data_IF_713209451681
#
_entry.id   IF_713209451681
#
_cell.length_a   1.000
_cell.length_b   1.000
_cell.length_c   1.000
_cell.angle_alpha   90.00
_cell.angle_beta   90.00
_cell.angle_gamma   90.00
#
_symmetry.space_group_name_H-M   'P 1'
#
loop_
_entity.id
_entity.type
_entity.pdbx_description
1 polymer ?
#
# COMPACT_ATOMS: atom_id res chain seq x y z
N UNK A 1 34.34 10.88 -13.89
CA UNK A 1 33.46 9.49 -13.87
C UNK A 1 32.28 10.66 -14.79
N UNK A 2 32.11 9.54 -16.11
CA UNK A 2 31.33 9.74 -16.94
C UNK A 2 30.16 8.95 -16.61
N UNK A 3 29.24 10.18 -16.76
CA UNK A 3 27.84 9.43 -16.76
C UNK A 3 27.31 8.76 -17.57
N UNK A 4 26.43 7.48 -17.32
CA UNK A 4 26.29 6.60 -18.11
C UNK A 4 25.63 7.45 -19.65
N UNK A 5 25.75 7.03 -20.88
CA UNK A 5 25.12 7.87 -21.52
C UNK A 5 23.28 7.30 -21.35
N UNK A 6 22.78 7.77 -21.29
CA UNK A 6 21.27 7.56 -21.30
C UNK A 6 20.49 7.03 -22.88
N UNK A 7 20.31 5.85 -23.00
CA UNK A 7 19.52 5.51 -24.58
C UNK A 7 18.03 6.09 -24.08
N UNK A 8 17.95 7.00 -24.78
CA UNK A 8 16.69 7.57 -25.22
C UNK A 8 15.68 6.71 -25.42
N UNK A 9 14.77 6.13 -24.26
CA UNK A 9 13.27 5.71 -24.81
C UNK A 9 14.01 3.75 -23.51
N UNK A 10 14.68 3.41 -23.55
CA UNK A 10 15.10 2.36 -22.90
C UNK A 10 16.22 2.29 -21.65
N UNK A 11 15.87 2.50 -20.61
CA UNK A 11 16.66 2.38 -19.58
C UNK A 11 16.35 1.84 -18.59
N UNK A 12 17.39 0.35 -18.05
CA UNK A 12 16.72 -0.36 -17.27
C UNK A 12 16.67 -0.24 -15.62
N UNK A 13 16.87 1.65 -15.26
CA UNK A 13 16.54 1.95 -14.31
C UNK A 13 15.73 2.04 -13.93
N UNK A 14 14.86 1.96 -14.92
CA UNK A 14 12.87 2.59 -15.30
C UNK A 14 12.20 1.43 -15.12
N UNK A 15 12.94 0.36 -14.49
CA UNK A 15 11.96 -0.99 -14.80
C UNK A 15 12.27 -1.12 -13.30
N UNK A 16 10.99 -0.59 -12.64
CA UNK A 16 10.36 -0.64 -11.12
C UNK A 16 10.44 -2.72 -10.70
N UNK A 17 11.74 -3.36 -10.35
CA UNK A 17 11.25 -4.50 -10.72
C UNK A 17 9.94 -5.18 -9.54
N UNK A 18 9.19 -4.28 -8.66
CA UNK A 18 8.47 -4.62 -7.38
C UNK A 18 8.74 -5.17 -6.44
N UNK A 19 10.06 -5.64 -6.35
CA UNK A 19 10.04 -6.74 -4.99
C UNK A 19 10.21 -5.33 -3.91
N UNK A 20 10.46 -6.16 -3.21
CA UNK A 20 10.39 -5.46 -1.59
C UNK A 20 11.80 -5.28 -1.10
N UNK A 21 12.14 -4.09 -0.34
CA UNK A 21 13.54 -4.17 -0.03
C UNK A 21 13.73 -5.06 1.13
N UNK A 22 14.01 -6.16 1.43
CA UNK A 22 14.36 -7.06 2.40
C UNK A 22 15.28 -6.70 3.45
N UNK A 23 15.90 -5.90 2.98
CA UNK A 23 16.86 -5.23 4.29
C UNK A 23 16.14 -4.99 5.21
N UNK A 24 14.79 -4.58 5.33
CA UNK A 24 14.35 -4.21 6.78
C UNK A 24 12.41 -4.78 6.26
N UNK A 25 12.77 -5.72 7.75
CA UNK A 25 11.20 -6.63 7.28
C UNK A 25 10.32 -6.66 6.41
N UNK A 26 11.15 -7.23 5.22
CA UNK A 26 9.67 -7.90 4.27
C UNK A 26 9.17 -6.75 3.24
N UNK A 27 9.23 -5.31 3.76
CA UNK A 27 8.82 -4.45 2.68
C UNK A 27 7.31 -4.00 3.01
N UNK A 28 6.28 -5.01 3.31
CA UNK A 28 5.01 -4.31 3.83
C UNK A 28 4.66 -4.23 5.01
N UNK A 29 4.21 -2.94 5.64
CA UNK A 29 4.23 -2.26 6.78
C UNK A 29 2.77 -1.70 7.33
N UNK A 30 2.24 -1.97 8.67
CA UNK A 30 0.86 -1.73 8.80
C UNK A 30 1.16 -0.58 9.95
N UNK A 31 -0.09 0.18 10.12
CA UNK A 31 0.23 0.77 11.46
C UNK A 31 -1.34 1.37 11.48
N UNK A 32 -1.84 2.13 12.53
CA UNK A 32 -2.75 3.19 12.85
C UNK A 32 -3.06 3.79 11.60
N UNK A 33 -4.36 4.43 11.10
CA UNK A 33 -4.48 5.41 10.86
C UNK A 33 -3.55 6.77 10.34
N UNK A 34 -3.34 6.94 9.37
CA UNK A 34 -2.49 8.05 10.10
C UNK A 34 -3.10 9.31 10.28
N UNK A 35 -3.14 10.32 10.95
CA UNK A 35 -3.64 11.31 11.45
C UNK A 35 -3.16 12.87 11.29
N UNK A 36 -2.01 12.46 11.43
CA UNK A 36 -0.92 13.74 10.76
C UNK A 36 0.14 13.72 9.24
N UNK A 37 -0.90 14.07 8.22
CA UNK A 37 0.08 14.19 6.97
C UNK A 37 1.38 14.76 7.08
N UNK A 38 2.04 15.53 8.00
CA UNK A 38 3.19 15.85 8.13
C UNK A 38 4.35 14.81 8.07
N UNK A 39 3.86 13.28 9.23
CA UNK A 39 4.50 12.21 9.42
C UNK A 39 5.09 11.67 8.35
N UNK A 40 4.07 11.98 7.31
CA UNK A 40 4.27 11.50 6.02
C UNK A 40 5.95 11.37 5.84
N UNK A 41 6.52 10.39 4.48
CA UNK A 41 7.94 10.42 3.98
C UNK A 41 7.64 11.35 2.97
N UNK A 42 8.21 12.55 2.79
CA UNK A 42 8.21 13.59 1.58
C UNK A 42 9.12 13.63 0.54
N UNK A 43 9.77 12.58 0.76
CA UNK A 43 10.95 11.45 -0.65
C UNK A 43 11.36 10.51 -0.35
N UNK A 44 11.61 10.07 -1.60
CA UNK A 44 12.12 8.11 -1.49
C UNK A 44 13.02 8.13 -1.14
N UNK A 45 13.27 8.76 -1.07
CA UNK A 45 15.28 8.89 -0.36
C UNK A 45 14.93 8.52 1.29
N UNK A 46 14.13 8.79 1.90
CA UNK A 46 13.84 8.42 3.26
C UNK A 46 14.03 7.13 3.46
N UNK A 47 14.83 6.72 4.72
CA UNK A 47 15.31 5.72 5.08
C UNK A 47 13.91 4.71 5.48
N UNK A 48 13.57 3.61 5.06
CA UNK A 48 12.35 3.32 5.65
C UNK A 48 12.25 2.86 7.47
N UNK A 49 13.43 2.78 7.60
CA UNK A 49 13.35 2.62 9.26
C UNK A 49 13.11 3.71 10.21
N UNK A 50 13.29 4.98 9.37
CA UNK A 50 12.66 6.16 9.93
C UNK A 50 11.70 6.34 10.00
N UNK A 51 11.13 6.21 8.78
CA UNK A 51 9.38 6.21 8.36
C UNK A 51 8.44 5.45 9.31
N UNK A 52 9.04 4.31 9.77
CA UNK A 52 8.68 2.87 10.45
C UNK A 52 8.53 3.46 11.88
N UNK A 53 9.57 3.97 12.12
CA UNK A 53 9.40 4.41 14.04
C UNK A 53 8.20 6.00 13.69
N UNK A 54 8.80 6.83 13.12
CA UNK A 54 7.71 7.67 13.35
C UNK A 54 6.63 7.96 13.05
N UNK A 55 6.06 6.73 12.87
CA UNK A 55 4.78 6.20 12.61
C UNK A 55 4.28 5.54 12.76
N UNK A 56 5.04 4.84 13.88
CA UNK A 56 4.64 3.85 14.96
C UNK A 56 4.01 2.56 14.07
N UNK A 57 4.90 1.87 12.58
CA UNK A 57 4.56 1.57 11.88
C UNK A 57 5.08 -0.61 12.56
N UNK A 58 3.88 -1.53 12.01
CA UNK A 58 4.75 -2.41 12.75
C UNK A 58 4.77 -3.77 10.89
N UNK A 59 5.68 -4.39 11.25
CA UNK A 59 6.00 -5.31 9.92
C UNK A 59 4.88 -5.94 9.65
N UNK A 60 4.56 -6.63 8.24
CA UNK A 60 3.10 -7.36 7.76
C UNK A 60 3.84 -8.71 7.64
N UNK A 61 5.51 -8.64 7.59
CA UNK A 61 6.27 -9.95 7.27
C UNK A 61 6.43 -10.57 6.04
N UNK A 62 6.17 -11.52 5.56
CA UNK A 62 6.72 -11.70 4.29
C UNK A 62 5.64 -11.62 3.71
N UNK A 63 5.78 -11.01 2.11
CA UNK A 63 4.53 -11.58 1.24
C UNK A 63 4.66 -12.52 0.17
N UNK A 64 3.45 -12.93 -0.37
CA UNK A 64 3.83 -13.79 -1.35
C UNK A 64 4.58 -13.43 -2.66
N UNK A 65 5.01 -14.38 -3.63
CA UNK A 65 5.79 -14.03 -5.10
C UNK A 65 4.79 -13.56 -6.11
N UNK A 66 4.11 -12.92 -5.74
CA UNK A 66 2.88 -12.70 -6.78
C UNK A 66 2.76 -10.83 -6.19
N UNK A 67 3.45 -10.66 -5.29
CA UNK A 67 3.80 -9.47 -4.59
C UNK A 67 2.58 -8.57 -4.69
N UNK A 68 2.41 -7.44 -4.78
CA UNK A 68 1.27 -6.25 -5.39
C UNK A 68 0.65 -5.95 -5.90
N UNK A 69 -0.28 -6.01 -6.51
CA UNK A 69 -0.97 -6.01 -7.66
C UNK A 69 -1.97 -4.56 -7.31
N UNK A 70 -2.36 -3.68 -8.37
CA UNK A 70 -2.91 -2.28 -8.10
C UNK A 70 -3.71 -2.63 -9.51
N UNK A 71 -4.85 -2.08 -8.55
CA UNK A 71 -5.94 -1.94 -9.91
C UNK A 71 -6.75 -0.57 -9.58
N UNK A 72 -6.70 0.12 -10.98
CA UNK A 72 -7.37 1.42 -10.82
C UNK A 72 -8.21 1.29 -11.82
N UNK A 73 -9.79 2.14 -11.37
CA UNK A 73 -10.84 1.96 -11.99
C UNK A 73 -11.21 3.30 -11.61
N UNK A 74 -11.62 3.88 -13.31
CA UNK A 74 -12.42 5.41 -13.89
C UNK A 74 -13.50 5.37 -14.20
N UNK A 75 -14.67 5.73 -14.05
CA UNK A 75 -16.03 6.24 -14.54
C UNK A 75 -16.21 7.66 -15.10
N UNK A 76 -16.52 7.77 -16.32
CA UNK A 76 -16.76 9.42 -16.82
C UNK A 76 -18.00 9.43 -17.31
N UNK A 77 -18.22 10.54 -17.11
CA UNK A 77 -19.90 11.04 -17.96
C UNK A 77 -19.91 12.29 -18.83
N UNK A 78 -20.28 11.78 -20.16
CA UNK A 78 -20.61 13.25 -20.79
C UNK A 78 -21.49 13.63 -21.00
N UNK A 79 -20.97 14.92 -20.81
CA UNK A 79 -22.22 16.17 -20.54
C UNK A 79 -22.45 16.90 -22.18
N UNK A 80 -23.84 16.49 -22.72
CA UNK A 80 -24.14 16.97 -23.79
C UNK A 80 -25.10 18.39 -23.85
N UNK A 81 -25.08 18.57 -25.16
CA UNK A 81 -25.72 20.13 -25.12
C UNK A 81 -27.35 19.61 -25.47
N UNK A 82 -27.98 20.81 -25.86
CA UNK A 82 -29.51 20.44 -26.67
C UNK A 82 -29.35 19.47 -27.84
N UNK A 83 -28.16 19.47 -28.57
CA UNK A 83 -27.98 19.72 -29.68
C UNK A 83 -27.08 17.54 -29.77
N UNK A 84 -27.12 17.40 -28.91
CA UNK A 84 -26.36 15.97 -28.67
C UNK A 84 -24.85 15.95 -28.81
N UNK A 85 -24.78 17.33 -28.78
CA UNK A 85 -22.79 17.64 -28.65
C UNK A 85 -22.28 17.57 -27.70
N UNK A 86 -20.82 17.10 -27.22
CA UNK A 86 -20.74 16.93 -26.21
C UNK A 86 -19.90 18.03 -26.16
N UNK A 87 -20.36 18.54 -24.91
CA UNK A 87 -19.88 20.19 -23.84
C UNK A 87 -18.54 19.63 -23.04
N UNK A 88 -18.86 18.70 -22.42
CA UNK A 88 -17.21 18.23 -21.22
C UNK A 88 -17.81 17.09 -21.14
N UNK A 89 -16.51 16.23 -20.01
CA UNK A 89 -16.31 14.95 -19.94
C UNK A 89 -16.56 14.95 -18.45
N UNK A 90 -17.12 14.30 -17.60
CA UNK A 90 -16.62 14.47 -16.09
C UNK A 90 -16.65 13.34 -15.72
N UNK A 91 -15.43 13.17 -14.62
CA UNK A 91 -15.22 11.65 -13.94
C UNK A 91 -16.05 12.10 -13.25
N UNK A 92 -16.86 10.60 -13.16
CA UNK A 92 -17.70 10.48 -11.99
C UNK A 92 -17.75 9.49 -10.92
N UNK A 93 -16.73 8.66 -10.65
CA UNK A 93 -15.90 7.99 -10.17
C UNK A 93 -14.86 7.68 -10.93
N UNK A 94 -13.54 7.23 -9.00
CA UNK A 94 -12.27 7.45 -9.26
C UNK A 94 -12.27 6.06 -8.28
N UNK A 95 -11.64 4.81 -7.88
CA UNK A 95 -11.14 3.93 -7.31
C UNK A 95 -10.15 3.05 -7.59
N UNK A 96 -8.41 3.18 -6.56
CA UNK A 96 -7.86 2.42 -6.44
C UNK A 96 -7.72 1.22 -5.53
N UNK A 97 -7.61 -0.18 -6.06
CA UNK A 97 -8.15 -0.71 -5.01
C UNK A 97 -6.25 -1.72 -5.37
N UNK A 98 -5.42 -1.74 -4.12
CA UNK A 98 -4.48 -2.53 -3.71
C UNK A 98 -4.94 -4.18 -3.28
N UNK A 99 -4.54 -5.20 -4.60
CA UNK A 99 -4.37 -6.52 -3.71
C UNK A 99 -2.84 -6.93 -3.06
N UNK A 100 -2.67 -7.69 -2.60
CA UNK A 100 -1.68 -8.40 -1.64
C UNK A 100 -1.99 -9.42 -0.47
N UNK A 101 -1.11 -10.51 -1.18
CA UNK A 101 -1.13 -11.93 -0.35
C UNK A 101 -0.29 -12.25 0.75
N UNK A 102 -0.10 -11.96 2.25
CA UNK A 102 0.33 -12.07 3.06
C UNK A 102 0.60 -13.92 3.16
N UNK A 103 1.96 -14.23 3.01
CA UNK A 103 3.00 -15.36 3.26
C UNK A 103 2.52 -15.66 4.95
N UNK A 104 2.72 -14.55 6.03
CA UNK A 104 2.19 -15.05 7.32
C UNK A 104 1.23 -15.29 8.45
N UNK A 105 0.89 -16.05 7.96
CA UNK A 105 -0.96 -16.14 8.52
C UNK A 105 -1.23 -15.92 10.17
N UNK A 106 0.12 -16.09 10.69
CA UNK A 106 -0.05 -15.84 11.94
C UNK A 106 0.44 -14.65 12.62
N UNK A 107 0.89 -13.47 11.90
CA UNK A 107 1.39 -12.79 12.00
C UNK A 107 0.11 -11.61 12.62
N UNK A 108 0.73 -11.10 13.96
CA UNK A 108 -0.72 -10.82 14.72
C UNK A 108 -0.60 -9.36 13.91
N UNK A 109 -0.13 -8.53 13.52
CA UNK A 109 -0.18 -7.56 12.94
C UNK A 109 -0.41 -7.24 11.70
N UNK A 110 -0.54 -8.69 10.76
CA UNK A 110 -1.63 -8.80 9.51
C UNK A 110 -2.96 -9.27 10.22
N UNK A 111 -3.04 -10.07 11.26
CA UNK A 111 -4.32 -10.46 11.59
C UNK A 111 -5.13 -9.04 12.62
N UNK A 112 -4.43 -8.44 13.31
CA UNK A 112 -5.30 -7.20 13.52
C UNK A 112 -5.37 -5.98 12.32
N UNK A 113 -4.36 -5.84 11.43
CA UNK A 113 -5.11 -5.36 9.89
C UNK A 113 -6.75 -5.97 9.32
N UNK A 114 -6.56 -6.87 9.04
CA UNK A 114 -7.48 -8.20 8.38
C UNK A 114 -9.08 -7.76 9.61
N UNK A 115 -8.80 -7.78 10.56
CA UNK A 115 -10.45 -8.19 11.53
C UNK A 115 -10.20 -6.89 12.99
N UNK A 116 -9.70 -5.88 13.08
CA UNK A 116 -9.30 -4.71 13.57
C UNK A 116 -8.69 -5.30 15.11
N UNK A 117 -8.11 -4.30 15.32
CA UNK A 117 -6.92 -4.53 16.56
C UNK A 117 -7.95 -5.03 17.91
N UNK A 118 -9.38 -4.16 18.26
CA UNK A 118 -9.74 -5.38 19.43
C UNK A 118 -10.29 -6.24 19.17
N UNK A 119 -10.38 -6.85 18.48
CA UNK A 119 -10.66 -8.55 18.10
C UNK A 119 -9.27 -9.22 17.67
N UNK A 120 -8.16 -8.72 18.24
CA UNK A 120 -7.63 -10.13 18.02
C UNK A 120 -7.11 -9.97 19.26
N UNK A 121 -6.41 -11.06 20.30
CA UNK A 121 -5.71 -11.58 21.44
C UNK A 121 -4.35 -12.14 21.34
N UNK A 122 -3.65 -12.01 21.48
CA UNK A 122 -2.32 -12.68 21.68
C UNK A 122 -2.02 -12.90 22.84
N UNK A 123 -1.71 -14.42 22.60
CA UNK A 123 -1.62 -15.43 24.44
C UNK A 123 -0.13 -15.69 24.18
N UNK A 124 0.26 -15.95 25.44
CA UNK A 124 1.66 -16.83 25.06
C UNK A 124 1.02 -17.88 24.60
N UNK A 125 0.40 -18.88 24.70
CA UNK A 125 -0.74 -20.47 24.32
C UNK A 125 -1.28 -20.21 22.53
N UNK A 126 -1.32 -18.67 22.00
CA UNK A 126 -1.72 -18.27 20.58
C UNK A 126 -2.50 -17.28 20.26
N UNK A 127 -3.07 -16.79 19.05
CA UNK A 127 -3.84 -16.20 19.12
C UNK A 127 -5.56 -16.38 18.76
N UNK A 128 -5.77 -15.49 19.26
CA UNK A 128 -7.53 -15.85 18.87
C UNK A 128 -8.22 -14.43 18.31
N UNK A 129 -9.31 -14.75 17.40
CA UNK A 129 -9.66 -13.83 16.56
C UNK A 129 -11.24 -14.36 17.00
N UNK A 130 -11.64 -12.68 17.51
CA UNK A 130 -13.19 -12.81 17.31
C UNK A 130 -13.72 -12.30 16.45
N UNK A 131 -14.61 -13.06 15.04
CA UNK A 131 -14.98 -12.62 13.70
C UNK A 131 -16.11 -11.55 14.39
N UNK A 132 -16.35 -10.33 14.10
CA UNK A 132 -17.48 -9.93 14.22
C UNK A 132 -18.14 -9.04 12.94
N UNK A 133 -19.35 -9.14 12.04
CA UNK A 133 -19.57 -8.00 11.61
C UNK A 133 -19.62 -6.24 11.78
N UNK A 134 -18.07 -5.83 11.00
CA UNK A 134 -18.05 -4.52 11.59
C UNK A 134 -17.93 -3.78 10.12
N UNK A 135 -17.84 -2.35 10.27
CA UNK A 135 -17.08 -2.04 9.38
C UNK A 135 -15.60 -1.90 9.34
N UNK A 136 -14.72 -1.64 7.80
CA UNK A 136 -13.68 -2.55 7.72
C UNK A 136 -13.20 -1.44 8.31
N UNK A 137 -11.81 -1.94 9.60
CA UNK A 137 -10.94 -1.22 9.70
C UNK A 137 -10.01 -0.47 8.04
N UNK A 138 -9.78 0.75 9.01
CA UNK A 138 -8.78 1.53 8.44
C UNK A 138 -7.73 1.83 9.12
N UNK A 139 -6.80 1.96 8.37
CA UNK A 139 -5.01 1.91 8.74
C UNK A 139 -4.14 2.16 7.65
N UNK A 140 -3.25 2.60 8.13
CA UNK A 140 -1.96 3.33 7.22
C UNK A 140 -1.20 2.28 6.65
N UNK A 141 -0.87 2.21 5.82
CA UNK A 141 0.39 1.32 4.59
C UNK A 141 1.41 1.89 4.26
N UNK A 142 2.37 0.74 4.50
CA UNK A 142 3.56 1.37 4.29
C UNK A 142 4.49 0.07 2.74
N UNK A 143 4.61 0.92 1.63
CA UNK A 143 5.42 -0.40 0.86
C UNK A 143 6.66 0.06 0.83
N UNK A 144 7.77 -0.49 0.97
CA UNK A 144 9.11 -0.52 0.77
C UNK A 144 10.04 -1.21 -0.07
N UNK A 145 9.99 -0.44 -1.50
CA UNK A 145 10.05 -1.27 -2.54
C UNK A 145 11.34 -1.09 -3.49
N UNK A 146 11.55 -2.01 -3.42
CA UNK A 146 13.83 -1.46 -3.96
C UNK A 146 13.49 -1.54 -5.70
N UNK A 147 13.97 -0.45 -6.14
CA UNK A 147 13.88 0.45 -7.63
C UNK A 147 15.23 -0.45 -8.23
#
# INVERSE_FOLDING_TARGET
MTSPVQLTGRNRRNVMTGAPDVRYSGGFFIGKPAQDSTKFPTSATEEASTVVERLGLESGGYITSDGVSESEDRSTEKILDWNLDVIDIVETEYSLQLTVTFAEAANAAVLKFLYGEDNVEVTETGVYIKKKSREMPSSAIMFDIKG
#
